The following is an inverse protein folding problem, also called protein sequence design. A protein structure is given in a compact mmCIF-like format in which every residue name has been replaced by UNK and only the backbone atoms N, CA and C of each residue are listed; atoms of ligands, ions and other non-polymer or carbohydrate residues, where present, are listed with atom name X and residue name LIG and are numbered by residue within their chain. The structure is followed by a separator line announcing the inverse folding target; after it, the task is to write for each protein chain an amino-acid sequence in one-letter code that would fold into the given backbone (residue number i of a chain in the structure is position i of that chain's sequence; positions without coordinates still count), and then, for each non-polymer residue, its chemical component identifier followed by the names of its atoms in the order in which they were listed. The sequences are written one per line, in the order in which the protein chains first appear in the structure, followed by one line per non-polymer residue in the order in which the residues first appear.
data_IF_663946917702
#
_entry.id   IF_663946917702
#
_cell.length_a   1.000
_cell.length_b   1.000
_cell.length_c   1.000
_cell.angle_alpha   90.00
_cell.angle_beta   90.00
_cell.angle_gamma   90.00
#
_symmetry.space_group_name_H-M   'P 1'
#
loop_
_entity.id
_entity.type
_entity.pdbx_description
1 polymer ?
#
# COMPACT_ATOMS: atom_id res chain seq x y z
N UNK A 1 8.43 28.94 2.03
CA UNK A 1 9.01 29.72 0.91
C UNK A 1 8.11 29.78 -0.17
N UNK A 2 7.81 30.99 -1.47
CA UNK A 2 7.22 30.90 -2.48
C UNK A 2 7.61 30.50 -3.84
N UNK A 3 7.32 29.40 -4.31
CA UNK A 3 8.34 29.00 -5.39
C UNK A 3 7.03 28.80 -6.31
N UNK A 4 7.04 29.21 -7.63
CA UNK A 4 6.69 29.04 -9.26
C UNK A 4 6.11 27.90 -9.71
N UNK A 5 5.15 27.47 -9.63
CA UNK A 5 4.49 26.21 -10.61
C UNK A 5 5.22 25.93 -11.74
N UNK A 6 5.92 25.38 -12.19
CA UNK A 6 6.48 25.41 -13.19
C UNK A 6 5.08 24.92 -14.73
N UNK A 7 4.17 24.11 -14.63
CA UNK A 7 2.77 24.22 -15.23
C UNK A 7 2.41 25.31 -15.36
N UNK A 8 1.38 25.77 -14.34
CA UNK A 8 0.65 27.00 -14.37
C UNK A 8 0.49 28.28 -13.78
N UNK A 9 2.58 28.58 -13.27
CA UNK A 9 2.76 29.85 -12.67
C UNK A 9 1.93 29.96 -12.06
N UNK A 10 1.41 29.28 -10.90
CA UNK A 10 0.73 29.35 -9.55
C UNK A 10 1.80 29.48 -8.64
N UNK A 11 1.83 30.76 -7.54
CA UNK A 11 2.55 30.37 -6.37
C UNK A 11 2.09 29.87 -4.66
N UNK A 12 3.26 28.59 -5.31
CA UNK A 12 3.01 27.79 -4.03
C UNK A 12 3.62 28.01 -2.82
N UNK A 13 2.87 27.94 -1.81
CA UNK A 13 3.51 27.69 -0.46
C UNK A 13 4.00 26.54 -0.28
N UNK A 14 5.79 26.67 0.09
CA UNK A 14 6.20 25.22 -0.38
C UNK A 14 7.30 24.80 1.59
N UNK A 15 6.95 24.43 1.90
CA UNK A 15 8.07 24.03 3.19
C UNK A 15 9.50 23.79 2.80
N UNK A 16 10.25 24.47 3.66
CA UNK A 16 11.90 24.42 3.20
C UNK A 16 12.36 22.92 3.14
N UNK A 17 11.99 21.88 3.88
CA UNK A 17 12.52 20.54 4.01
C UNK A 17 11.95 19.76 2.62
N UNK A 18 10.76 20.14 1.67
CA UNK A 18 9.83 19.60 1.03
C UNK A 18 10.79 19.03 -0.34
N UNK A 19 11.11 17.69 -0.42
CA UNK A 19 11.57 17.55 -1.68
C UNK A 19 10.85 17.37 -3.12
N UNK A 20 9.29 17.55 -2.12
CA UNK A 20 8.03 17.62 -4.00
C UNK A 20 7.14 18.14 -3.21
N UNK A 21 6.62 19.03 -4.32
CA UNK A 21 5.86 19.98 -3.93
C UNK A 21 4.49 19.85 -4.90
N UNK A 22 2.98 19.61 -4.63
CA UNK A 22 2.18 19.97 -5.24
C UNK A 22 1.44 20.49 -5.88
N UNK A 23 0.62 21.22 -6.97
CA UNK A 23 -0.10 22.59 -6.63
C UNK A 23 -1.30 22.41 -6.76
N UNK A 24 -1.73 23.56 -6.05
CA UNK A 24 -3.11 23.65 -5.50
C UNK A 24 -4.16 23.99 -6.67
N UNK A 25 -3.51 24.29 -7.55
CA UNK A 25 -4.52 25.15 -8.68
C UNK A 25 -5.10 23.85 -9.72
N UNK A 26 -3.35 23.26 -9.88
CA UNK A 26 -3.49 22.44 -11.05
C UNK A 26 -3.36 20.84 -11.15
N UNK A 27 -2.67 20.76 -10.05
CA UNK A 27 -2.68 18.93 -8.78
C UNK A 27 -1.27 18.70 -9.62
N UNK A 28 -0.66 18.89 -10.61
CA UNK A 28 1.01 18.75 -11.27
C UNK A 28 1.79 19.04 -9.79
N UNK A 29 2.49 17.69 -9.89
CA UNK A 29 3.74 17.55 -8.53
C UNK A 29 4.63 17.85 -9.35
N UNK A 30 5.86 18.67 -8.64
CA UNK A 30 6.91 18.70 -9.14
C UNK A 30 7.94 19.04 -7.74
N UNK A 31 9.25 18.79 -8.75
CA UNK A 31 10.43 18.69 -7.34
C UNK A 31 10.99 20.20 -7.38
N UNK A 32 11.22 20.60 -5.75
CA UNK A 32 11.47 21.57 -5.47
C UNK A 32 12.87 22.41 -5.99
N UNK A 33 13.65 21.59 -6.53
CA UNK A 33 14.99 22.42 -6.82
C UNK A 33 14.54 22.34 -8.14
N UNK A 34 13.55 22.53 -9.21
CA UNK A 34 13.72 22.87 -10.59
C UNK A 34 12.78 23.91 -10.48
N UNK A 35 11.76 24.33 -9.17
CA UNK A 35 10.96 25.12 -9.32
C UNK A 35 11.48 26.72 -9.01
N UNK A 36 11.25 27.69 -10.01
CA UNK A 36 11.56 28.64 -9.81
C UNK A 36 11.00 29.58 -8.27
N UNK A 37 12.26 30.27 -7.44
CA UNK A 37 11.68 31.11 -6.03
C UNK A 37 11.38 32.21 -6.51
N UNK A 38 10.40 32.66 -6.22
CA UNK A 38 8.91 33.65 -6.08
C UNK A 38 9.86 34.41 -4.94
N UNK A 39 10.13 33.70 -3.66
CA UNK A 39 9.79 34.83 -2.09
C UNK A 39 11.19 33.24 -1.49
N UNK A 40 12.15 33.52 -0.99
CA UNK A 40 12.88 32.79 -0.32
C UNK A 40 12.36 32.65 1.16
N UNK A 41 11.41 33.32 1.81
CA UNK A 41 10.86 33.37 2.56
C UNK A 41 8.96 33.60 2.77
N UNK A 42 7.96 33.10 3.29
CA UNK A 42 6.63 33.26 3.10
C UNK A 42 6.57 34.34 3.84
N UNK A 43 5.76 35.65 3.16
CA UNK A 43 5.44 36.42 4.12
C UNK A 43 4.30 36.16 4.60
N UNK A 44 4.43 36.75 5.94
CA UNK A 44 3.56 36.56 6.95
C UNK A 44 1.95 36.65 7.07
N UNK A 45 1.28 37.52 5.95
CA UNK A 45 0.47 37.94 5.80
C UNK A 45 -0.12 37.28 3.82
N UNK A 46 1.06 35.69 3.66
CA UNK A 46 0.73 35.09 2.51
C UNK A 46 -0.53 34.29 2.25
N UNK A 47 -1.80 35.05 1.22
CA UNK A 47 -2.87 33.99 1.20
C UNK A 47 -2.89 33.62 -0.12
N UNK A 48 -2.94 32.93 -0.81
CA UNK A 48 -3.07 32.08 -2.14
C UNK A 48 -4.60 32.24 -2.74
N UNK A 49 -4.53 33.26 -3.95
CA UNK A 49 -5.39 33.88 -4.69
C UNK A 49 -6.54 32.44 -4.98
N UNK A 50 -7.37 32.81 -4.46
CA UNK A 50 -9.27 31.78 -4.52
C UNK A 50 -8.74 31.30 -5.65
N UNK A 51 -8.43 32.10 -6.76
CA UNK A 51 -8.58 32.12 -8.58
C UNK A 51 -7.07 32.11 -9.30
N UNK A 52 -6.87 31.50 -9.73
CA UNK A 52 -5.28 31.91 -10.60
C UNK A 52 -5.85 31.33 -12.85
N UNK A 53 -5.54 32.84 -12.86
CA UNK A 53 -5.68 32.59 -13.87
C UNK A 53 -3.85 32.33 -14.88
N UNK A 54 -3.86 31.06 -15.16
CA UNK A 54 -1.99 30.87 -16.13
C UNK A 54 -1.69 31.92 -16.69
N UNK A 55 -0.98 32.52 -16.52
CA UNK A 55 0.22 33.78 -17.95
C UNK A 55 0.18 32.75 -18.63
N UNK A 56 0.43 33.49 -20.26
CA UNK A 56 0.56 33.06 -21.24
C UNK A 56 1.24 31.80 -21.95
N UNK A 57 2.34 31.87 -21.28
CA UNK A 57 4.02 31.27 -21.09
C UNK A 57 4.32 30.03 -20.53
N UNK A 58 2.91 29.77 -20.08
CA UNK A 58 3.06 28.06 -18.48
C UNK A 58 2.44 27.31 -19.74
N UNK A 59 2.26 25.84 -19.65
CA UNK A 59 1.47 25.22 -20.43
C UNK A 59 0.06 24.96 -19.87
N UNK A 60 -0.27 25.12 -18.73
CA UNK A 60 -2.05 25.39 -18.22
C UNK A 60 -2.64 26.33 -19.20
N UNK A 61 -3.40 26.14 -19.77
CA UNK A 61 -4.68 26.93 -20.24
C UNK A 61 -5.20 28.17 -20.06
N UNK A 62 -4.08 29.13 -21.03
CA UNK A 62 -4.10 30.71 -19.98
C UNK A 62 -6.00 31.58 -20.05
N UNK A 63 -6.48 30.99 -20.33
CA UNK A 63 -8.01 31.31 -20.74
C UNK A 63 -9.16 30.74 -19.79
N UNK A 64 -8.57 29.67 -18.57
CA UNK A 64 -9.43 28.96 -17.43
C UNK A 64 -8.54 29.45 -16.00
N UNK A 65 -9.59 29.83 -15.47
CA UNK A 65 -9.14 30.49 -13.81
C UNK A 65 -9.49 29.20 -13.52
N UNK A 66 -8.36 28.42 -12.85
CA UNK A 66 -8.15 27.36 -12.15
C UNK A 66 -8.04 27.92 -10.33
N UNK A 67 -8.78 27.10 -9.76
CA UNK A 67 -9.90 27.21 -8.75
C UNK A 67 -8.59 26.62 -7.58
N UNK A 68 -8.56 27.54 -6.54
CA UNK A 68 -7.21 26.67 -5.38
C UNK A 68 -8.03 25.81 -4.72
N UNK A 69 -7.27 24.83 -4.72
CA UNK A 69 -7.70 23.41 -3.71
C UNK A 69 -7.21 23.48 -2.62
N UNK A 70 -8.10 24.17 -1.35
CA UNK A 70 -7.39 24.05 0.21
C UNK A 70 -7.75 22.50 0.42
N UNK A 71 -6.75 21.87 0.40
CA UNK A 71 -5.85 20.53 0.71
C UNK A 71 -6.33 20.60 2.18
N UNK A 72 -7.29 20.05 3.02
CA UNK A 72 -7.13 19.96 4.42
C UNK A 72 -5.94 19.22 4.70
N UNK A 73 -4.88 19.63 4.39
CA UNK A 73 -3.28 19.35 4.76
C UNK A 73 -2.91 18.90 6.45
N UNK A 74 -4.06 18.11 7.26
CA UNK A 74 -3.40 17.67 7.73
C UNK A 74 -3.97 15.59 8.32
N UNK A 75 -4.40 15.30 6.54
CA UNK A 75 -5.16 14.43 6.83
C UNK A 75 -4.58 12.99 5.29
N UNK A 76 -3.30 13.58 4.26
CA UNK A 76 -2.91 12.59 3.96
C UNK A 76 -2.16 11.37 3.79
N UNK A 77 -1.83 10.86 5.19
CA UNK A 77 -2.44 9.70 6.00
C UNK A 77 -3.36 9.22 6.66
N UNK A 78 -4.56 9.72 6.44
CA UNK A 78 -6.02 9.61 7.31
C UNK A 78 -6.91 10.04 6.16
N UNK A 79 -6.97 10.38 5.01
CA UNK A 79 -7.62 10.80 4.11
C UNK A 79 -8.27 9.38 3.55
N UNK A 80 -7.83 8.75 2.63
CA UNK A 80 -7.92 6.92 3.04
C UNK A 80 -8.77 6.46 4.34
N UNK A 81 -8.27 7.27 5.32
CA UNK A 81 -9.13 6.78 6.59
C UNK A 81 -9.86 7.51 6.49
N UNK A 82 -10.43 8.36 6.34
CA UNK A 82 -11.79 9.12 6.45
C UNK A 82 -12.43 9.03 5.84
N UNK A 83 -12.35 8.58 4.56
CA UNK A 83 -13.40 7.92 3.39
C UNK A 83 -13.78 6.34 3.78
N UNK A 84 -13.32 6.12 4.73
CA UNK A 84 -13.00 4.48 5.61
C UNK A 84 -14.37 4.56 6.71
N UNK A 85 -13.65 6.16 7.86
CA UNK A 85 -14.61 5.98 9.24
C UNK A 85 -15.58 6.64 8.38
N UNK A 86 -15.69 7.61 7.83
CA UNK A 86 -17.24 8.36 7.41
C UNK A 86 -17.93 7.34 6.89
N UNK A 87 -17.54 6.72 5.89
CA UNK A 87 -18.15 5.47 5.37
C UNK A 87 -18.88 4.61 6.56
N UNK A 88 -17.71 4.37 7.59
CA UNK A 88 -18.06 3.72 8.70
C UNK A 88 -19.01 4.23 10.06
N UNK A 89 -19.01 5.29 9.81
CA UNK A 89 -19.77 5.92 10.79
C UNK A 89 -20.96 6.01 10.94
N UNK A 90 -21.55 6.30 9.35
CA UNK A 90 -23.02 6.15 9.23
C UNK A 90 -23.13 4.43 8.98
N UNK A 91 -22.39 3.55 8.36
CA UNK A 91 -22.64 2.27 8.67
C UNK A 91 -23.05 1.82 10.10
N UNK A 92 -22.41 2.21 10.82
CA UNK A 92 -22.22 1.70 12.60
C UNK A 92 -23.60 2.24 13.52
N UNK A 93 -23.97 3.22 12.62
CA UNK A 93 -25.72 4.45 13.26
C UNK A 93 -26.53 3.91 11.96
N UNK A 94 -26.68 3.44 10.83
CA UNK A 94 -28.16 3.20 10.16
C UNK A 94 -27.77 1.21 9.95
N UNK A 95 -27.16 0.31 10.80
CA UNK A 95 -27.58 -1.15 10.65
C UNK A 95 -28.36 -1.46 12.02
N UNK A 96 -27.96 -0.72 13.44
CA UNK A 96 -28.48 -1.08 14.24
C UNK A 96 -30.48 -0.70 13.76
N UNK A 97 -30.81 0.35 12.79
CA UNK A 97 -32.06 1.05 12.77
C UNK A 97 -32.77 0.17 12.04
N UNK A 98 -32.02 -0.39 10.46
CA UNK A 98 -32.41 -1.48 9.81
C UNK A 98 -32.88 -2.37 10.21
N UNK A 99 -32.47 -3.42 11.29
CA UNK A 99 -32.20 -4.58 12.06
C UNK A 99 -33.52 -3.87 12.58
N UNK A 100 -33.94 -2.97 13.38
CA UNK A 100 -35.24 -2.64 14.01
C UNK A 100 -36.17 -2.52 12.95
N UNK A 101 -36.25 -2.10 12.09
CA UNK A 101 -37.57 -2.10 11.08
C UNK A 101 -37.85 -3.49 10.39
N UNK A 102 -36.94 -4.36 10.42
CA UNK A 102 -37.69 -5.65 9.88
C UNK A 102 -37.69 -6.29 11.05
N UNK A 103 -39.34 -5.86 11.76
CA UNK A 103 -39.93 -6.34 12.53
C UNK A 103 -40.41 -7.27 11.49
N UNK A 104 -40.71 -8.67 12.71
CA UNK A 104 -41.57 -10.10 12.19
C UNK A 104 -43.12 -9.82 11.72
N UNK A 105 -43.05 -10.74 10.20
CA UNK A 105 -43.88 -10.42 9.66
C UNK A 105 -45.36 -10.64 10.88
N UNK A 106 -46.55 -10.32 10.88
CA UNK A 106 -47.56 -10.23 12.17
C UNK A 106 -48.11 -11.92 11.80
N UNK A 107 -48.05 -12.75 12.81
CA UNK A 107 -48.30 -14.01 12.19
C UNK A 107 -47.97 -14.91 13.60
N UNK A 108 -48.78 -15.29 14.59
CA UNK A 108 -48.71 -16.57 15.37
C UNK A 108 -48.33 -15.56 16.77
N UNK A 109 -49.33 -15.31 17.90
CA UNK A 109 -48.87 -15.75 18.96
C UNK A 109 -48.80 -16.79 19.91
N UNK A 110 -47.53 -16.69 20.58
CA UNK A 110 -47.13 -17.46 21.37
C UNK A 110 -46.04 -17.46 22.07
N UNK A 111 -45.97 -17.37 24.10
CA UNK A 111 -44.89 -17.49 24.97
C UNK A 111 -43.88 -16.19 24.61
N UNK A 112 -44.08 -16.00 25.92
CA UNK A 112 -42.76 -15.08 26.72
C UNK A 112 -41.57 -16.17 26.70
N UNK A 113 -40.77 -16.11 26.65
CA UNK A 113 -39.57 -16.96 26.62
C UNK A 113 -38.11 -16.10 26.62
N UNK A 114 -37.57 -15.72 27.64
CA UNK A 114 -36.20 -14.73 28.16
C UNK A 114 -34.88 -14.59 27.00
N UNK A 115 -34.53 -13.77 25.91
CA UNK A 115 -33.89 -13.41 25.11
C UNK A 115 -32.69 -13.25 25.74
N UNK A 116 -32.47 -14.48 26.13
CA UNK A 116 -31.10 -15.15 26.43
C UNK A 116 -29.84 -14.74 25.19
N UNK A 117 -29.37 -13.74 24.61
CA UNK A 117 -28.18 -13.62 24.19
C UNK A 117 -28.21 -14.11 22.93
N UNK A 118 -29.04 -14.28 21.65
CA UNK A 118 -29.39 -14.65 21.08
C UNK A 118 -28.39 -14.15 19.91
N UNK A 119 -27.09 -15.09 19.13
CA UNK A 119 -26.57 -14.45 17.92
C UNK A 119 -27.54 -14.21 17.11
N UNK A 120 -27.93 -13.06 16.38
CA UNK A 120 -28.54 -12.58 15.16
C UNK A 120 -28.79 -13.33 14.15
N UNK A 121 -30.03 -13.67 13.58
CA UNK A 121 -29.73 -14.53 12.31
C UNK A 121 -28.90 -13.69 11.02
N UNK A 122 -27.64 -14.81 10.74
CA UNK A 122 -26.83 -13.71 9.61
C UNK A 122 -25.85 -15.02 9.39
N UNK A 123 -25.09 -14.36 8.36
CA UNK A 123 -24.16 -15.55 7.69
C UNK A 123 -22.94 -16.18 8.51
N UNK A 124 -22.95 -16.84 8.99
CA UNK A 124 -22.00 -18.38 9.31
C UNK A 124 -20.68 -17.65 8.82
N UNK A 125 -19.33 -17.59 9.76
CA UNK A 125 -18.40 -17.50 9.21
C UNK A 125 -17.37 -18.43 7.68
N UNK A 126 -18.23 -19.98 7.89
CA UNK A 126 -18.05 -20.91 7.41
C UNK A 126 -18.94 -20.49 5.73
N UNK A 127 -20.24 -19.78 6.02
CA UNK A 127 -20.98 -19.36 4.81
C UNK A 127 -19.86 -18.63 3.98
N UNK A 128 -19.74 -17.42 4.97
CA UNK A 128 -18.71 -16.30 4.36
C UNK A 128 -17.46 -16.56 3.68
N UNK A 129 -16.44 -17.86 4.39
CA UNK A 129 -15.49 -18.26 3.71
C UNK A 129 -15.86 -19.21 2.42
N UNK A 130 -16.98 -19.90 1.97
CA UNK A 130 -17.58 -20.27 0.94
C UNK A 130 -17.25 -19.44 -0.20
N UNK A 131 -17.84 -18.29 -0.09
CA UNK A 131 -18.14 -17.06 -1.22
C UNK A 131 -17.10 -16.27 -1.82
N UNK A 132 -17.37 -16.05 -3.06
CA UNK A 132 -17.00 -15.47 -3.68
C UNK A 132 -17.09 -14.22 -4.07
N UNK A 133 -16.00 -13.30 -3.52
CA UNK A 133 -16.29 -11.62 -3.05
C UNK A 133 -15.92 -10.84 -4.64
N UNK A 134 -15.35 -11.26 -5.62
CA UNK A 134 -14.89 -11.13 -6.65
C UNK A 134 -16.43 -10.90 -7.99
N UNK A 135 -17.39 -10.51 -7.22
CA UNK A 135 -18.71 -10.60 -7.82
C UNK A 135 -19.14 -8.28 -7.81
N UNK A 136 -20.14 -8.58 -9.17
CA UNK A 136 -21.32 -7.35 -9.00
C UNK A 136 -21.89 -7.35 -7.16
N UNK A 137 -22.20 -6.07 -6.81
CA UNK A 137 -22.91 -5.76 -5.56
C UNK A 137 -24.14 -6.98 -5.36
N UNK A 138 -25.16 -6.65 -6.55
CA UNK A 138 -26.21 -7.44 -6.91
C UNK A 138 -26.18 -9.34 -6.69
N UNK A 139 -24.98 -9.54 -7.51
CA UNK A 139 -24.31 -11.01 -6.84
C UNK A 139 -24.01 -11.24 -5.62
N UNK A 140 -23.19 -10.65 -5.32
CA UNK A 140 -23.01 -11.00 -3.51
C UNK A 140 -23.68 -10.46 -2.87
N UNK A 141 -24.79 -9.46 -2.76
CA UNK A 141 -26.31 -9.63 -2.07
C UNK A 141 -26.75 -10.68 -2.37
N UNK A 142 -27.04 -11.59 -3.44
CA UNK A 142 -28.17 -12.63 -3.39
C UNK A 142 -26.91 -13.69 -3.06
N UNK A 143 -25.71 -13.67 -2.72
CA UNK A 143 -24.96 -15.20 -2.43
C UNK A 143 -25.16 -14.35 -0.84
N UNK A 144 -24.84 -13.78 0.16
CA UNK A 144 -24.89 -13.56 1.22
C UNK A 144 -26.13 -13.18 1.84
N UNK A 145 -27.22 -12.79 1.14
CA UNK A 145 -28.51 -11.88 1.55
C UNK A 145 -28.10 -10.95 2.44
N UNK A 146 -27.21 -9.89 1.42
CA UNK A 146 -27.32 -8.59 2.15
C UNK A 146 -28.16 -7.61 1.65
N UNK A 147 -27.68 -6.28 2.11
CA UNK A 147 -28.32 -5.43 1.87
C UNK A 147 -27.87 -4.68 1.46
N UNK A 148 -28.38 -3.39 -0.16
CA UNK A 148 -27.46 -2.49 -0.64
C UNK A 148 -28.08 -1.57 0.30
N UNK A 149 -26.47 -0.80 0.20
CA UNK A 149 -26.47 0.97 0.99
C UNK A 149 -25.92 1.91 0.15
N UNK A 150 -26.55 2.28 -1.10
CA UNK A 150 -25.67 3.29 -1.66
C UNK A 150 -24.92 2.60 -2.46
N UNK A 151 -23.27 2.91 -2.34
CA UNK A 151 -22.15 2.44 -2.85
C UNK A 151 -22.12 1.07 -1.64
N UNK A 152 -22.55 0.94 -0.71
CA UNK A 152 -21.88 -0.18 0.42
C UNK A 152 -23.09 -1.16 0.26
N UNK A 153 -22.57 -2.48 0.49
CA UNK A 153 -23.28 -3.50 0.74
C UNK A 153 -23.09 -4.34 2.60
N UNK A 154 -24.17 -4.47 3.16
CA UNK A 154 -24.06 -4.61 4.72
C UNK A 154 -24.42 -6.41 4.13
N UNK A 155 -23.99 -6.95 5.06
CA UNK A 155 -23.81 -8.66 4.92
C UNK A 155 -24.46 -8.77 6.85
N UNK A 156 -24.98 -9.29 7.46
CA UNK A 156 -25.49 -9.27 8.85
C UNK A 156 -24.60 -10.94 9.21
N UNK A 157 -23.80 -11.01 9.87
CA UNK A 157 -23.08 -12.30 10.62
C UNK A 157 -23.13 -12.92 11.50
N UNK A 158 -23.64 -13.68 11.61
CA UNK A 158 -23.90 -14.98 13.48
C UNK A 158 -22.37 -15.48 13.83
N UNK A 159 -21.94 -14.51 14.56
CA UNK A 159 -20.75 -14.39 15.29
C UNK A 159 -20.87 -13.41 16.50
N UNK A 160 -20.37 -14.20 17.56
CA UNK A 160 -20.14 -13.39 18.73
C UNK A 160 -19.59 -11.77 18.98
N UNK A 161 -18.57 -11.44 17.94
CA UNK A 161 -17.89 -10.25 18.25
C UNK A 161 -18.54 -9.05 17.03
N UNK A 162 -18.63 -9.88 15.88
CA UNK A 162 -19.01 -8.97 14.79
C UNK A 162 -20.79 -8.88 14.53
N UNK A 163 -21.21 -8.35 13.57
CA UNK A 163 -23.00 -8.07 13.86
C UNK A 163 -22.54 -8.50 12.38
N UNK A 164 -21.77 -7.74 11.62
CA UNK A 164 -21.78 -7.60 9.70
C UNK A 164 -20.94 -7.62 9.25
N UNK A 165 -20.33 -7.54 7.98
CA UNK A 165 -19.31 -7.07 7.47
C UNK A 165 -20.21 -6.21 5.86
N UNK A 166 -19.69 -5.39 5.61
CA UNK A 166 -19.84 -4.05 4.37
C UNK A 166 -18.45 -4.45 3.56
N UNK A 167 -19.19 -4.37 2.83
CA UNK A 167 -18.28 -4.35 1.24
C UNK A 167 -18.80 -2.51 0.46
N UNK A 168 -17.59 -2.38 0.28
CA UNK A 168 -17.81 -1.08 -0.32
C UNK A 168 -17.30 -1.27 -2.15
N UNK A 169 -18.24 -0.53 -2.84
CA UNK A 169 -18.34 -0.63 -4.13
C UNK A 169 -17.72 0.92 -4.84
N UNK A 170 -17.00 0.57 -5.77
CA UNK A 170 -16.69 2.22 -6.86
C UNK A 170 -18.01 2.90 -7.50
N UNK A 171 -18.61 3.07 -7.69
CA UNK A 171 -20.29 3.47 -8.17
C UNK A 171 -19.40 3.97 -9.92
N UNK A 172 -18.26 4.30 -10.13
CA UNK A 172 -17.98 4.12 -11.75
C UNK A 172 -17.12 2.60 -12.32
N UNK A 173 -16.81 1.67 -11.13
CA UNK A 173 -16.43 0.35 -11.79
C UNK A 173 -16.79 -0.78 -10.39
N UNK A 174 -18.50 -0.70 -10.57
CA UNK A 174 -18.81 -1.49 -9.95
C UNK A 174 -18.93 -3.03 -9.94
N UNK A 175 -18.16 -3.40 -10.40
CA UNK A 175 -17.53 -4.86 -10.85
C UNK A 175 -17.58 -5.68 -9.76
N UNK A 176 -16.78 -5.30 -8.81
CA UNK A 176 -16.28 -5.89 -7.78
C UNK A 176 -16.36 -4.82 -6.11
N UNK A 177 -16.13 -5.25 -5.14
CA UNK A 177 -15.88 -4.11 -4.28
C UNK A 177 -14.57 -3.90 -3.45
N UNK A 178 -13.64 -2.59 -3.79
CA UNK A 178 -12.73 -2.14 -3.46
C UNK A 178 -12.73 -2.58 -2.40
N UNK A 179 -12.97 -2.46 -1.08
CA UNK A 179 -13.23 -2.84 0.35
C UNK A 179 -14.00 -3.82 1.29
N UNK A 180 -13.83 -4.47 1.75
CA UNK A 180 -14.08 -4.84 3.37
C UNK A 180 -14.27 -4.32 4.86
N UNK A 181 -15.32 -4.50 5.16
CA UNK A 181 -14.84 -4.04 6.48
C UNK A 181 -16.02 -4.92 7.62
N UNK A 182 -15.42 -5.79 8.42
CA UNK A 182 -15.95 -6.21 9.70
C UNK A 182 -16.04 -5.79 10.85
N UNK A 183 -17.84 -5.55 11.12
CA UNK A 183 -18.11 -4.29 12.07
C UNK A 183 -18.28 -4.99 13.90
N UNK A 184 -17.90 -4.30 14.37
CA UNK A 184 -17.82 -5.41 15.75
C UNK A 184 -18.97 -5.18 16.05
N UNK A 185 -20.11 -5.63 16.94
CA UNK A 185 -21.12 -5.60 17.67
C UNK A 185 -20.84 -4.79 18.56
N UNK A 186 -21.64 -3.43 19.23
CA UNK A 186 -21.53 -2.79 19.93
C UNK A 186 -21.38 -3.81 21.48
N UNK A 187 -20.11 -3.17 22.11
CA UNK A 187 -19.67 -3.63 23.58
C UNK A 187 -18.73 -5.03 23.60
N UNK A 188 -18.78 -5.47 22.54
CA UNK A 188 -17.65 -6.34 22.15
C UNK A 188 -16.49 -5.43 21.88
N UNK A 189 -15.17 -6.15 23.12
CA UNK A 189 -13.79 -5.74 22.63
C UNK A 189 -13.15 -5.96 21.25
N UNK A 190 -12.29 -5.21 21.31
CA UNK A 190 -11.30 -6.31 20.13
C UNK A 190 -10.47 -7.40 20.91
N UNK A 191 -10.14 -8.31 19.39
CA UNK A 191 -9.54 -9.47 20.14
C UNK A 191 -8.07 -9.76 19.45
N UNK A 192 -6.98 -9.90 20.58
CA UNK A 192 -5.93 -9.85 20.21
C UNK A 192 -5.39 -10.72 19.72
N UNK A 193 -5.68 -11.86 20.29
CA UNK A 193 -5.23 -13.17 18.98
C UNK A 193 -5.66 -13.08 17.67
N UNK A 194 -6.72 -12.83 17.21
CA UNK A 194 -6.97 -12.52 15.59
C UNK A 194 -6.18 -11.10 14.94
N UNK A 195 -5.51 -10.31 16.22
CA UNK A 195 -5.01 -8.93 15.63
C UNK A 195 -3.54 -9.63 15.43
N UNK A 196 -3.54 -10.62 16.34
CA UNK A 196 -1.43 -11.31 16.43
C UNK A 196 -1.80 -12.06 15.35
N UNK A 197 -2.83 -13.06 15.09
CA UNK A 197 -2.64 -13.83 14.15
C UNK A 197 -2.82 -13.21 12.64
N UNK A 198 -3.60 -12.01 12.52
CA UNK A 198 -3.32 -11.28 11.27
C UNK A 198 -1.87 -10.36 10.78
N UNK A 199 -1.49 -9.66 12.12
CA UNK A 199 0.06 -9.41 12.10
C UNK A 199 0.83 -10.31 11.75
N UNK A 200 1.00 -11.92 12.25
CA UNK A 200 1.85 -12.58 12.10
C UNK A 200 2.08 -13.28 10.41
N UNK A 201 0.95 -13.21 10.01
CA UNK A 201 1.05 -13.48 8.24
C UNK A 201 0.77 -12.28 7.50
N UNK A 202 0.72 -10.93 7.49
CA UNK A 202 1.28 -9.30 6.96
C UNK A 202 2.78 -8.89 7.27
N UNK A 203 3.12 -10.02 6.17
CA UNK A 203 4.82 -9.70 6.37
C UNK A 203 5.11 -8.19 6.53
N UNK A 204 5.96 -8.18 7.59
CA UNK A 204 6.30 -6.72 8.01
C UNK A 204 5.29 -6.30 9.06
N UNK A 205 4.49 -7.20 9.70
CA UNK A 205 3.50 -6.74 10.83
C UNK A 205 2.50 -5.53 10.79
N UNK A 206 1.56 -5.46 11.65
CA UNK A 206 0.54 -4.84 11.89
C UNK A 206 1.45 -3.97 12.78
N UNK A 207 1.70 -1.95 12.05
CA UNK A 207 2.20 -1.06 13.21
C UNK A 207 1.42 -0.05 13.42
N UNK A 208 0.94 0.09 14.77
CA UNK A 208 -0.20 0.88 15.06
C UNK A 208 -1.58 0.70 14.46
N UNK A 209 -2.11 -0.80 14.23
CA UNK A 209 -3.14 -1.31 13.67
C UNK A 209 -3.11 -1.25 12.38
N UNK A 210 -2.04 -0.57 11.62
CA UNK A 210 -2.38 -0.26 10.05
C UNK A 210 -1.03 -1.36 9.35
N UNK A 211 -1.59 -2.29 7.85
CA UNK A 211 -0.43 -2.26 7.66
C UNK A 211 -0.67 -2.35 6.11
N UNK A 212 0.44 -1.81 5.31
CA UNK A 212 0.18 -0.95 3.84
C UNK A 212 1.27 -1.60 2.88
N UNK A 213 1.02 -2.86 1.96
CA UNK A 213 1.94 -3.39 0.80
C UNK A 213 2.11 -2.10 -0.27
N UNK A 214 3.51 -1.40 0.01
CA UNK A 214 3.03 -0.63 -1.26
C UNK A 214 2.13 0.09 -2.12
N UNK A 215 1.11 0.69 -1.30
CA UNK A 215 -0.17 1.49 -1.79
C UNK A 215 -0.88 0.76 -2.77
N UNK A 216 -0.84 -0.82 -2.69
CA UNK A 216 -1.43 -1.73 -3.42
C UNK A 216 -2.35 -2.15 -2.61
N UNK A 217 -2.32 -2.79 -1.58
CA UNK A 217 -3.03 -2.60 -0.35
C UNK A 217 -3.27 -2.84 0.78
N UNK A 218 -3.84 -2.78 1.79
CA UNK A 218 -4.21 -2.60 3.16
C UNK A 218 -4.72 -3.19 4.06
N UNK A 219 -4.54 -3.46 5.26
CA UNK A 219 -5.46 -3.50 5.94
C UNK A 219 -5.50 -2.98 7.35
N UNK A 220 -6.33 -2.74 7.87
CA UNK A 220 -6.75 -1.63 9.87
C UNK A 220 -7.27 -2.93 10.57
N UNK A 221 -6.50 -2.35 11.51
CA UNK A 221 -7.55 -3.11 12.69
C UNK A 221 -7.63 -1.62 13.97
N UNK A 222 -9.19 -1.15 14.38
CA UNK A 222 -8.83 0.14 15.26
C UNK A 222 -9.12 -0.80 16.69
N UNK A 223 -8.07 -0.19 17.42
CA UNK A 223 -7.15 -0.88 18.66
C UNK A 223 -8.46 -0.39 19.71
N UNK A 224 -9.36 0.58 19.09
CA UNK A 224 -10.82 1.01 20.22
C UNK A 224 -12.02 0.03 20.16
N UNK A 225 -12.23 0.11 18.64
CA UNK A 225 -13.40 -0.65 18.43
C UNK A 225 -13.20 -1.37 17.48
N UNK A 226 -12.22 -2.44 17.97
CA UNK A 226 -11.75 -3.92 17.14
C UNK A 226 -12.18 -4.30 15.36
N UNK A 227 -12.88 -2.98 15.06
CA UNK A 227 -12.98 -2.66 13.54
C UNK A 227 -11.67 -3.22 12.77
N UNK A 228 -11.74 -4.48 11.89
CA UNK A 228 -10.76 -5.00 11.14
C UNK A 228 -11.35 -4.38 9.50
N UNK A 229 -10.71 -3.91 8.66
CA UNK A 229 -11.04 -3.85 7.10
C UNK A 229 -10.11 -3.47 6.34
N UNK A 230 -9.70 -4.52 5.21
CA UNK A 230 -9.04 -4.23 4.28
C UNK A 230 -9.47 -4.19 2.98
N UNK A 231 -8.35 -3.59 2.06
CA UNK A 231 -8.84 -2.68 0.93
C UNK A 231 -8.11 -2.85 -0.24
N UNK A 232 -8.46 -3.16 -1.27
CA UNK A 232 -7.76 -2.84 -2.52
C UNK A 232 -7.55 -1.23 -2.41
N UNK A 233 -6.24 -0.53 -3.21
CA UNK A 233 -6.08 0.45 -3.07
C UNK A 233 -5.99 0.81 -5.03
N UNK A 234 -6.44 1.29 -5.59
CA UNK A 234 -6.58 1.87 -7.00
C UNK A 234 -4.91 2.55 -6.77
N UNK A 235 -3.83 1.91 -8.15
CA UNK A 235 -2.63 2.62 -8.35
C UNK A 235 -3.03 4.07 -8.37
N UNK A 236 -2.20 4.80 -7.65
CA UNK A 236 -2.20 6.35 -7.32
C UNK A 236 -2.15 7.07 -9.02
N UNK A 237 -1.86 6.66 -9.98
CA UNK A 237 -1.97 6.66 -11.46
C UNK A 237 -3.59 6.29 -11.97
N UNK A 238 -4.60 6.47 -11.97
CA UNK A 238 -5.82 6.62 -11.90
C UNK A 238 -6.82 5.22 -12.83
N UNK A 239 -6.44 4.53 -11.92
CA UNK A 239 -6.89 2.84 -12.51
C UNK A 239 -6.48 1.76 -10.96
N UNK A 240 -7.54 0.97 -11.06
CA UNK A 240 -7.56 -0.07 -10.48
C UNK A 240 -6.63 -0.95 -10.77
N UNK A 241 -5.81 -1.78 -10.24
CA UNK A 241 -5.22 -2.63 -10.72
C UNK A 241 -5.78 -3.38 -10.76
N UNK A 242 -4.73 -4.20 -12.42
CA UNK A 242 -5.55 -5.09 -13.26
C UNK A 242 -5.70 -6.66 -12.32
N UNK A 243 -5.17 -6.62 -11.28
CA UNK A 243 -4.76 -7.99 -10.29
C UNK A 243 -5.65 -7.62 -9.09
N UNK A 244 -6.52 -6.31 -9.23
CA UNK A 244 -7.06 -6.25 -7.26
C UNK A 244 -8.26 -7.16 -7.11
N UNK A 245 -9.31 -7.95 -8.26
CA UNK A 245 -9.93 -8.86 -8.07
C UNK A 245 -9.40 -10.14 -7.04
N UNK A 246 -8.20 -10.31 -7.59
CA UNK A 246 -6.66 -11.59 -6.86
C UNK A 246 -6.28 -11.08 -5.58
N UNK A 247 -5.75 -9.68 -5.09
CA UNK A 247 -5.52 -9.33 -4.13
C UNK A 247 -6.59 -9.30 -3.27
N UNK A 248 -7.59 -9.48 -3.71
CA UNK A 248 -8.96 -8.65 -2.48
C UNK A 248 -9.36 -9.34 -1.82
N UNK A 249 -9.47 -10.87 -3.32
CA UNK A 249 -9.85 -12.61 -2.62
C UNK A 249 -8.97 -12.96 -1.81
N UNK A 250 -7.51 -12.64 -2.31
CA UNK A 250 -6.28 -13.19 -0.85
C UNK A 250 -6.78 -12.86 0.40
N UNK A 251 -7.10 -11.60 0.56
CA UNK A 251 -7.26 -10.35 1.52
C UNK A 251 -8.23 -11.11 2.20
N UNK A 252 -9.60 -11.40 1.09
CA UNK A 252 -10.61 -12.02 2.40
C UNK A 252 -10.11 -13.17 2.85
N UNK A 253 -9.24 -13.81 2.24
CA UNK A 253 -8.98 -15.30 2.92
C UNK A 253 -8.17 -15.04 3.91
N UNK A 254 -7.36 -14.64 3.34
CA UNK A 254 -6.60 -13.96 5.11
C UNK A 254 -7.11 -13.24 6.33
N UNK A 255 -8.68 -12.58 6.12
CA UNK A 255 -8.95 -12.01 7.40
C UNK A 255 -9.92 -12.90 7.78
N UNK A 256 -10.63 -13.49 6.83
CA UNK A 256 -11.64 -14.52 7.51
C UNK A 256 -10.90 -16.10 8.38
N UNK A 257 -9.56 -16.23 7.94
CA UNK A 257 -8.83 -17.07 8.12
C UNK A 257 -8.35 -16.45 9.70
N UNK A 258 -7.72 -15.75 9.56
CA UNK A 258 -7.23 -14.73 10.72
C UNK A 258 -8.15 -14.12 12.14
N UNK A 259 -9.13 -14.05 11.79
CA UNK A 259 -10.27 -12.86 12.64
C UNK A 259 -10.97 -13.98 12.67
N UNK A 260 -11.72 -14.89 12.09
CA UNK A 260 -12.82 -15.32 12.54
C UNK A 260 -12.32 -17.22 12.32
N UNK A 261 -11.76 -17.69 12.20
CA UNK A 261 -10.82 -18.77 12.37
C UNK A 261 -11.45 -19.91 11.31
N UNK A 262 -12.07 -18.93 9.57
CA UNK A 262 -12.89 -19.29 8.68
C UNK A 262 -12.15 -19.63 7.87
N UNK A 263 -12.34 -20.68 6.73
CA UNK A 263 -11.75 -20.76 5.90
C UNK A 263 -10.58 -21.46 5.64
N UNK A 264 -9.80 -21.41 4.83
CA UNK A 264 -8.51 -21.62 4.51
C UNK A 264 -8.11 -20.08 3.87
N UNK A 265 -7.01 -20.01 5.15
CA UNK A 265 -6.18 -18.84 4.15
C UNK A 265 -5.40 -19.01 2.73
N UNK A 266 -5.10 -18.00 2.79
CA UNK A 266 -4.37 -17.95 1.03
C UNK A 266 -3.04 -18.90 0.88
N UNK A 267 -3.18 -19.39 -0.27
CA UNK A 267 -2.41 -20.41 -0.75
C UNK A 267 -0.85 -19.45 -0.68
N UNK A 268 0.56 -19.74 -0.62
CA UNK A 268 1.46 -18.75 -0.74
C UNK A 268 1.56 -18.47 -2.05
N UNK A 269 0.77 -19.04 -3.07
CA UNK A 269 0.62 -18.02 -4.76
C UNK A 269 -0.06 -16.60 -4.48
N UNK A 270 -1.38 -17.22 -3.93
CA UNK A 270 -2.65 -15.81 -3.45
C UNK A 270 -1.59 -14.86 -2.27
N UNK A 271 -1.27 -15.00 -1.65
CA UNK A 271 -0.33 -14.24 -0.76
C UNK A 271 0.80 -13.36 -1.30
N UNK A 272 1.44 -14.09 -2.09
CA UNK A 272 2.24 -13.10 -3.44
C UNK A 272 1.63 -11.60 -3.33
N UNK A 273 0.68 -11.87 -4.12
CA UNK A 273 -0.46 -10.56 -4.45
C UNK A 273 -0.66 -9.45 -3.16
N UNK A 274 -0.70 -10.47 -2.06
CA UNK A 274 -0.76 -9.23 -1.09
C UNK A 274 0.54 -8.96 -0.66
N UNK A 275 1.53 -8.97 -1.43
CA UNK A 275 3.29 -8.74 -0.82
C UNK A 275 3.54 -9.69 -0.11
N UNK A 276 3.47 -11.05 0.22
CA UNK A 276 4.13 -12.29 0.65
C UNK A 276 5.35 -12.25 -0.09
N UNK A 277 6.48 -12.47 0.78
CA UNK A 277 7.63 -12.41 -0.25
C UNK A 277 8.09 -13.80 -0.80
N UNK A 278 9.13 -13.22 -2.02
CA UNK A 278 9.23 -13.94 -3.41
C UNK A 278 10.99 -14.42 -2.54
N UNK A 279 11.13 -15.70 -2.66
CA UNK A 279 12.44 -16.25 -2.34
C UNK A 279 13.57 -15.23 -2.95
N UNK A 280 14.18 -15.14 -2.00
CA UNK A 280 15.62 -13.99 -2.03
C UNK A 280 16.47 -14.39 -3.78
N UNK A 281 16.53 -15.35 -3.67
CA UNK A 281 17.88 -16.26 -5.01
C UNK A 281 16.63 -15.90 -6.26
N UNK A 282 14.84 -15.68 -6.22
CA UNK A 282 14.36 -14.97 -7.76
C UNK A 282 14.76 -14.09 -8.07
N UNK A 283 15.48 -12.99 -7.18
CA UNK A 283 15.94 -11.99 -8.00
C UNK A 283 17.38 -12.36 -9.34
N UNK A 284 17.91 -13.04 -8.80
CA UNK A 284 18.73 -13.71 -9.90
C UNK A 284 17.99 -13.87 -11.16
N UNK A 285 16.96 -14.24 -11.53
CA UNK A 285 16.49 -14.38 -12.92
C UNK A 285 16.08 -13.36 -13.09
N UNK A 286 16.14 -11.91 -12.70
CA UNK A 286 16.02 -10.48 -13.70
C UNK A 286 16.60 -10.61 -14.53
N UNK A 287 15.90 -10.12 -15.90
CA UNK A 287 16.36 -9.99 -17.03
C UNK A 287 17.14 -8.55 -16.88
N UNK A 288 18.13 -8.51 -16.75
CA UNK A 288 18.49 -6.51 -16.64
C UNK A 288 18.63 -5.73 -17.66
N UNK A 289 18.63 -6.46 -19.06
CA UNK A 289 18.57 -6.22 -20.18
C UNK A 289 16.61 -5.41 -20.47
N UNK A 290 15.65 -6.15 -20.09
CA UNK A 290 14.37 -5.85 -19.80
C UNK A 290 14.54 -4.46 -20.23
N UNK A 291 14.00 -3.39 -21.18
CA UNK A 291 13.45 -2.16 -21.11
C UNK A 291 12.66 -1.50 -20.24
N UNK A 292 12.34 -0.41 -20.24
CA UNK A 292 11.02 0.10 -19.05
C UNK A 292 10.01 0.18 -20.03
N UNK A 293 9.75 -0.49 -21.41
CA UNK A 293 8.40 -0.20 -21.85
C UNK A 293 7.96 -1.67 -21.64
N UNK A 294 8.95 -2.79 -21.51
CA UNK A 294 8.48 -4.27 -20.79
C UNK A 294 8.49 -4.26 -19.40
N UNK A 295 9.53 -3.69 -18.98
CA UNK A 295 10.03 -4.35 -17.42
C UNK A 295 8.00 -4.11 -16.57
N UNK A 296 7.44 -3.46 -16.89
CA UNK A 296 6.17 -3.71 -16.31
C UNK A 296 5.31 -4.84 -15.84
N UNK A 297 5.30 -5.50 -17.27
CA UNK A 297 4.49 -6.49 -17.58
C UNK A 297 5.56 -7.33 -17.23
N UNK A 298 6.65 -7.94 -17.85
CA UNK A 298 7.88 -9.02 -17.49
C UNK A 298 8.14 -8.97 -16.06
N UNK A 299 7.84 -8.18 -15.02
CA UNK A 299 8.67 -7.73 -13.77
C UNK A 299 6.89 -8.08 -12.68
N UNK A 300 5.66 -7.97 -13.54
CA UNK A 300 4.64 -8.10 -12.92
C UNK A 300 4.43 -9.84 -12.86
N UNK A 301 4.61 -10.25 -14.23
CA UNK A 301 4.05 -11.58 -14.27
C UNK A 301 5.10 -12.20 -13.85
N UNK A 302 6.36 -12.09 -13.25
CA UNK A 302 7.34 -12.48 -12.99
C UNK A 302 7.63 -12.84 -11.39
N UNK A 303 6.42 -11.35 -11.07
CA UNK A 303 7.07 -11.01 -9.16
C UNK A 303 5.63 -10.72 -8.94
N UNK A 304 4.22 -11.49 -8.81
CA UNK A 304 3.18 -11.56 -8.37
C UNK A 304 3.12 -10.26 -6.82
N UNK A 305 2.16 -9.62 -7.52
CA UNK A 305 2.35 -8.80 -5.87
C UNK A 305 3.12 -8.01 -6.32
N UNK A 306 4.20 -7.46 -6.88
CA UNK A 306 5.05 -6.34 -7.50
C UNK A 306 4.28 -4.81 -7.33
N UNK A 307 4.71 -3.73 -6.81
CA UNK A 307 4.15 -2.48 -6.98
C UNK A 307 4.98 -1.47 -7.78
N UNK A 308 4.12 -1.07 -8.85
CA UNK A 308 4.61 -0.46 -9.67
C UNK A 308 4.94 1.44 -9.27
N UNK A 309 5.70 2.40 -9.95
CA UNK A 309 5.40 3.71 -9.39
C UNK A 309 5.88 4.08 -10.75
N UNK A 310 5.18 4.89 -11.34
CA UNK A 310 5.93 5.95 -12.45
C UNK A 310 6.17 7.33 -12.46
N UNK A 311 5.90 7.45 -11.06
CA UNK A 311 6.27 8.82 -10.74
C UNK A 311 7.12 9.65 -11.74
N UNK A 312 8.53 9.30 -11.34
CA UNK A 312 9.79 10.11 -12.05
C UNK A 312 10.27 9.23 -13.16
N UNK A 313 10.42 8.17 -12.60
CA UNK A 313 10.88 6.93 -13.33
C UNK A 313 9.94 5.33 -12.87
N UNK A 314 10.12 4.94 -13.69
CA UNK A 314 9.52 3.11 -13.79
C UNK A 314 10.11 2.40 -12.13
N UNK A 315 9.46 2.51 -11.21
CA UNK A 315 9.82 2.00 -10.49
C UNK A 315 9.44 0.79 -10.00
N UNK A 316 9.92 -0.90 -9.43
CA UNK A 316 9.04 -1.90 -9.34
C UNK A 316 10.22 -1.91 -8.05
N UNK A 317 8.77 -2.11 -7.19
CA UNK A 317 9.07 -2.73 -5.36
C UNK A 317 8.27 -4.50 -5.76
N UNK A 318 9.58 -5.28 -5.20
CA UNK A 318 9.53 -6.76 -5.15
C UNK A 318 9.61 -7.10 -3.42
N UNK A 319 8.75 -7.66 -3.04
CA UNK A 319 9.03 -8.05 -1.84
C UNK A 319 9.99 -9.69 -1.63
N UNK A 320 11.14 -9.67 -0.89
CA UNK A 320 11.72 -10.85 -0.59
C UNK A 320 12.13 -11.63 0.51
N UNK A 321 12.24 -12.60 0.43
CA UNK A 321 11.98 -13.32 1.78
C UNK A 321 14.15 -13.70 2.14
N UNK A 322 14.34 -12.48 2.83
CA UNK A 322 15.56 -12.18 3.74
C UNK A 322 15.24 -11.69 5.23
N UNK A 323 15.98 -12.30 5.96
CA UNK A 323 16.10 -11.84 6.88
C UNK A 323 16.59 -10.40 7.48
N UNK A 324 17.22 -9.50 6.96
CA UNK A 324 17.83 -8.48 7.18
C UNK A 324 17.55 -7.38 5.94
N UNK A 325 16.37 -8.15 4.82
CA UNK A 325 15.94 -7.03 3.58
C UNK A 325 14.46 -7.61 3.50
N UNK A 326 13.71 -6.41 3.39
CA UNK A 326 12.40 -6.57 3.16
C UNK A 326 11.96 -6.58 1.87
N UNK A 327 12.24 -5.79 0.85
CA UNK A 327 11.87 -5.37 -0.35
C UNK A 327 13.46 -5.20 -1.30
N UNK A 328 13.11 -5.22 -2.88
CA UNK A 328 14.13 -4.82 -3.70
C UNK A 328 13.14 -4.02 -4.59
N UNK A 329 13.76 -2.49 -4.79
CA UNK A 329 13.40 -1.53 -5.41
C UNK A 329 14.15 -1.32 -6.78
N UNK A 330 13.67 -1.54 -8.08
CA UNK A 330 13.96 -1.69 -9.34
C UNK A 330 13.86 -0.30 -9.87
N UNK A 331 14.86 0.22 -10.34
CA UNK A 331 14.44 1.17 -11.17
C UNK A 331 14.85 1.64 -12.42
N UNK A 332 14.06 2.34 -13.51
CA UNK A 332 14.23 2.10 -14.83
C UNK A 332 13.62 3.20 -15.78
N UNK A 333 15.30 4.37 -15.94
CA UNK A 333 15.16 5.41 -16.16
C UNK A 333 13.80 5.61 -17.14
N UNK A 334 13.11 7.12 -17.24
CA UNK A 334 11.70 7.10 -18.09
C UNK A 334 12.46 7.59 -19.31
N UNK A 335 12.82 6.77 -19.96
CA UNK A 335 13.36 7.14 -21.38
C UNK A 335 13.03 5.92 -22.44
N UNK A 336 12.69 6.09 -23.90
CA UNK A 336 12.85 4.96 -24.69
C UNK A 336 13.60 4.32 -24.37
N UNK A 337 13.92 2.82 -24.48
CA UNK A 337 14.68 2.06 -24.20
C UNK A 337 15.90 1.66 -22.80
N UNK A 338 15.49 2.94 -22.03
CA UNK A 338 15.74 2.75 -20.93
C UNK A 338 16.03 1.04 -20.43
N UNK A 339 16.84 0.48 -19.62
CA UNK A 339 17.28 -0.96 -18.99
C UNK A 339 17.16 -0.41 -17.70
N UNK A 340 17.19 -1.35 -17.06
CA UNK A 340 17.30 -1.47 -15.36
C UNK A 340 18.63 -0.06 -15.00
N UNK A 341 18.10 0.73 -14.19
CA UNK A 341 19.15 1.65 -13.89
C UNK A 341 19.43 1.12 -12.61
N UNK A 342 18.79 1.48 -10.95
CA UNK A 342 18.53 1.11 -9.79
C UNK A 342 18.38 -0.21 -9.46
N UNK A 343 19.23 -0.75 -8.19
CA UNK A 343 18.39 -1.93 -7.28
C UNK A 343 18.75 -1.40 -6.11
N UNK A 344 17.77 -1.41 -5.06
CA UNK A 344 17.51 -0.79 -3.48
C UNK A 344 17.20 -1.94 -3.48
N UNK A 345 18.30 -2.50 -1.92
CA UNK A 345 17.47 -3.98 -1.32
C UNK A 345 17.27 -2.94 0.31
N UNK A 346 16.29 -2.85 0.71
CA UNK A 346 15.61 -2.01 1.57
C UNK A 346 16.24 -3.21 2.56
N UNK A 347 16.23 -2.05 3.96
CA UNK A 347 16.47 -3.14 5.27
C UNK A 347 15.65 -3.78 5.71
N UNK A 348 15.28 -4.76 6.16
CA UNK A 348 14.36 -5.48 7.88
C UNK A 348 14.87 -4.36 8.84
N UNK A 349 13.62 -4.15 10.03
CA UNK A 349 13.91 -3.50 11.63
C UNK A 349 15.32 -3.86 11.75
N UNK A 350 16.08 -5.16 11.57
CA UNK A 350 17.22 -5.78 11.97
C UNK A 350 18.07 -5.61 11.59
N UNK A 351 18.29 -4.63 10.12
CA UNK A 351 19.23 -4.71 9.54
C UNK A 351 20.37 -3.62 10.22
N UNK A 352 19.86 -3.10 10.39
CA UNK A 352 21.05 -1.54 10.96
C UNK A 352 22.01 -2.46 12.74
N UNK A 353 21.36 -3.25 12.81
CA UNK A 353 21.79 -4.01 14.23
C UNK A 353 22.77 -4.86 13.77
N UNK A 354 22.22 -5.59 12.83
CA UNK A 354 22.80 -6.89 11.91
C UNK A 354 23.82 -6.42 10.56
N UNK A 355 24.05 -4.93 10.80
CA UNK A 355 24.79 -4.62 9.26
C UNK A 355 26.29 -5.18 9.34
N UNK A 356 27.04 -5.32 10.04
CA UNK A 356 28.51 -5.58 10.51
C UNK A 356 28.72 -7.06 10.15
N UNK A 357 27.43 -7.64 10.85
CA UNK A 357 27.52 -9.02 10.45
C UNK A 357 27.38 -10.02 9.30
N UNK A 358 26.78 -8.89 8.54
CA UNK A 358 26.14 -9.21 7.09
C UNK A 358 27.64 -8.54 6.42
N UNK A 359 28.14 -7.68 6.56
CA UNK A 359 29.27 -6.57 5.98
C UNK A 359 30.40 -8.00 6.12
N UNK A 360 30.65 -8.65 7.43
CA UNK A 360 31.46 -9.70 7.37
C UNK A 360 31.18 -11.06 6.80
N UNK A 361 30.28 -11.29 6.40
CA UNK A 361 29.89 -12.39 5.53
C UNK A 361 30.47 -12.19 4.26
N UNK A 362 29.98 -11.22 3.99
CA UNK A 362 30.12 -10.61 2.24
C UNK A 362 31.76 -10.15 2.00
N UNK A 363 32.46 -10.07 2.65
CA UNK A 363 33.86 -9.75 2.70
C UNK A 363 34.66 -11.53 2.28
N UNK A 364 33.73 -12.45 2.76
CA UNK A 364 34.03 -13.68 2.56
C UNK A 364 33.61 -14.19 1.15
N UNK A 365 32.76 -13.64 0.50
CA UNK A 365 32.26 -14.07 -0.41
C UNK A 365 32.51 -13.14 -1.76
N UNK A 366 32.66 -11.96 -1.67
CA UNK A 366 33.01 -11.21 -2.51
C UNK A 366 34.25 -10.61 -2.57
N UNK A 367 34.96 -10.72 -1.31
CA UNK A 367 36.29 -9.89 -0.90
C UNK A 367 36.42 -8.67 -0.53
N UNK A 368 37.22 -7.81 0.52
CA UNK A 368 37.11 -7.30 1.24
C UNK A 368 36.32 -5.55 0.56
N UNK A 369 35.61 -5.25 1.54
CA UNK A 369 34.90 -3.86 1.23
C UNK A 369 36.04 -2.86 1.32
N UNK A 370 35.98 -2.03 0.21
CA UNK A 370 36.17 -0.85 0.87
C UNK A 370 35.33 0.31 1.67
N UNK A 371 36.18 0.96 2.20
CA UNK A 371 35.07 2.00 3.85
C UNK A 371 34.96 3.01 3.78
N UNK A 372 33.93 3.71 3.31
CA UNK A 372 33.63 5.27 3.17
C UNK A 372 33.02 5.57 4.66
N UNK A 373 33.81 6.44 5.32
CA UNK A 373 33.03 7.44 5.90
C UNK A 373 32.36 8.60 5.82
N UNK A 374 30.90 7.99 5.87
CA UNK A 374 29.68 8.90 5.22
C UNK A 374 29.78 10.31 6.15
N UNK A 375 29.78 9.79 7.64
CA UNK A 375 30.01 11.01 8.45
C UNK A 375 30.76 10.24 9.64
N UNK A 376 31.73 11.00 9.15
CA UNK A 376 33.05 10.62 10.71
C UNK A 376 33.07 11.51 11.86
N UNK A 377 31.99 12.53 12.45
CA UNK A 377 31.58 12.49 13.80
C UNK A 377 30.74 11.64 13.89
N UNK A 378 29.67 11.62 13.42
CA UNK A 378 28.61 10.52 13.71
C UNK A 378 28.95 8.72 13.80
N UNK A 379 30.20 8.82 13.10
CA UNK A 379 30.88 7.04 13.04
C UNK A 379 30.23 6.20 12.08
N UNK A 380 29.67 7.40 10.92
CA UNK A 380 28.73 6.05 9.94
C UNK A 380 29.52 6.15 9.13
N UNK A 381 29.45 4.85 8.38
CA UNK A 381 30.35 4.20 7.51
C UNK A 381 29.61 3.38 6.35
N UNK A 382 29.66 3.82 5.07
CA UNK A 382 28.90 2.74 4.06
C UNK A 382 30.47 1.69 3.33
N UNK A 383 29.54 0.50 3.33
CA UNK A 383 30.68 -0.49 2.22
C UNK A 383 30.34 -1.13 0.99
N UNK A 384 31.74 -1.15 0.31
CA UNK A 384 31.67 -0.61 -1.17
C UNK A 384 32.28 -1.88 -1.58
N UNK A 385 31.44 -3.05 -2.33
CA UNK A 385 31.88 -3.88 -2.73
C UNK A 385 32.20 -4.13 -4.12
N UNK A 386 33.37 -4.19 -4.60
CA UNK A 386 33.22 -3.99 -6.43
C UNK A 386 33.35 -5.62 -6.85
N UNK A 387 32.24 -5.23 -7.66
CA UNK A 387 32.16 -7.25 -8.41
C UNK A 387 31.61 -6.68 -9.92
N UNK A 388 33.29 -7.11 -10.64
CA UNK A 388 33.04 -6.82 -11.84
C UNK A 388 32.65 -5.82 -12.23
N UNK A 389 31.55 -5.34 -13.05
CA UNK A 389 31.60 -4.23 -13.32
C UNK A 389 30.11 -3.52 -12.73
N UNK A 390 30.01 -4.45 -11.54
CA UNK A 390 28.43 -3.74 -10.24
C UNK A 390 29.35 -3.40 -8.98
N UNK A 391 28.50 -2.84 -8.82
CA UNK A 391 29.16 -2.35 -7.23
C UNK A 391 27.91 -2.41 -6.02
N UNK A 392 27.99 -3.41 -5.03
CA UNK A 392 27.73 -3.19 -3.96
C UNK A 392 27.90 -2.78 -2.92
N UNK A 393 26.96 -1.17 -2.47
CA UNK A 393 27.20 -0.78 -1.96
C UNK A 393 25.99 -0.89 -0.46
N UNK A 394 26.72 -1.16 0.71
CA UNK A 394 25.68 -1.15 2.01
C UNK A 394 26.15 0.13 2.96
N UNK A 395 24.57 0.76 3.03
CA UNK A 395 24.18 1.92 3.57
C UNK A 395 23.79 1.00 5.28
N UNK A 396 23.27 2.28 5.81
CA UNK A 396 23.30 2.22 7.29
C UNK A 396 21.56 1.45 7.15
N UNK A 397 20.45 1.51 6.44
CA UNK A 397 19.55 1.08 6.18
C UNK A 397 19.26 -0.03 4.70
N UNK A 398 20.09 0.19 4.24
CA UNK A 398 19.78 -0.48 2.89
C UNK A 398 21.16 -1.25 2.42
N UNK A 399 21.24 -1.70 1.67
CA UNK A 399 22.27 -2.10 0.17
C UNK A 399 21.64 -1.52 -0.78
N UNK A 400 22.46 -1.30 -1.70
CA UNK A 400 22.46 -1.10 -3.48
C UNK A 400 23.04 -1.36 -4.19
N UNK A 401 22.71 -1.80 -5.26
CA UNK A 401 23.72 -2.32 -6.34
C UNK A 401 23.76 -0.72 -7.22
N UNK A 402 24.84 -0.76 -7.64
CA UNK A 402 25.21 0.07 -8.93
C UNK A 402 26.20 -0.47 -10.05
N UNK A 403 25.93 0.03 -11.23
CA UNK A 403 26.26 0.25 -12.09
C UNK A 403 27.67 0.96 -12.42
N UNK A 404 28.77 0.50 -12.64
CA UNK A 404 29.47 1.49 -12.85
C UNK A 404 29.60 1.70 -14.57
N UNK A 405 30.30 2.91 -15.40
CA UNK A 405 29.93 3.08 -17.09
C UNK A 405 29.91 1.86 -17.78
N UNK A 406 29.15 1.93 -18.01
CA UNK A 406 29.74 0.17 -19.11
C UNK A 406 28.56 -0.98 -18.72
N UNK A 407 27.84 -0.94 -19.57
CA UNK A 407 26.35 -2.36 -19.78
C UNK A 407 26.68 -3.50 -18.10
N UNK A 408 24.88 -3.68 -18.00
CA UNK A 408 24.68 -4.54 -17.05
C UNK A 408 25.55 -5.65 -17.11
N UNK A 409 25.68 -6.58 -16.01
CA UNK A 409 26.34 -7.69 -16.28
C UNK A 409 25.75 -9.07 -15.34
N UNK A 410 25.10 -9.84 -15.90
CA UNK A 410 24.26 -10.79 -15.36
C UNK A 410 24.98 -11.62 -14.73
N UNK A 411 26.49 -12.12 -14.75
CA UNK A 411 27.08 -12.91 -14.11
C UNK A 411 27.54 -12.21 -12.48
N UNK A 412 27.92 -10.91 -12.60
CA UNK A 412 28.77 -9.73 -11.40
C UNK A 412 26.64 -10.27 -10.54
N UNK A 413 25.64 -9.59 -11.36
CA UNK A 413 24.44 -9.57 -10.47
C UNK A 413 23.93 -10.82 -9.64
N UNK A 414 24.29 -12.09 -10.52
CA UNK A 414 24.15 -13.40 -10.14
C UNK A 414 24.98 -13.57 -8.75
N UNK A 415 25.92 -12.71 -8.71
CA UNK A 415 26.98 -13.25 -7.44
C UNK A 415 27.24 -12.22 -6.83
N UNK A 416 26.32 -10.85 -6.64
CA UNK A 416 26.06 -10.17 -5.58
C UNK A 416 24.89 -11.07 -5.18
N UNK A 417 23.72 -11.38 -6.17
CA UNK A 417 22.27 -11.91 -5.43
C UNK A 417 22.97 -13.23 -4.40
N UNK A 418 23.66 -13.81 -5.10
CA UNK A 418 24.16 -15.31 -4.55
C UNK A 418 24.71 -14.96 -3.21
N UNK A 419 25.77 -13.99 -3.12
CA UNK A 419 26.39 -13.55 -1.56
C UNK A 419 25.42 -13.33 -0.71
N UNK A 420 24.00 -12.10 -1.01
CA UNK A 420 23.69 -11.42 0.21
C UNK A 420 22.69 -12.99 -0.04
N UNK A 421 22.21 -13.43 -0.13
CA UNK A 421 21.05 -14.94 -0.15
C UNK A 421 21.89 -15.74 0.87
N UNK A 422 23.05 -15.84 0.64
CA UNK A 422 23.89 -16.85 1.78
C UNK A 422 24.19 -16.54 2.99
N UNK A 423 24.02 -14.86 2.67
CA UNK A 423 24.39 -13.62 4.27
C UNK A 423 23.37 -13.62 4.87
N UNK A 424 22.39 -15.02 5.64
CA UNK A 424 21.67 -14.44 6.41
C UNK A 424 21.16 -14.21 7.93
#
# INVERSE_FOLDING_TARGET
MILECRHCGAPLDVKPDAALTKCRYCDTTSERRLLRTVSAETPRDFRPPPQWLPPPQFPAPSNQALAYHEETLRANTRANWIVLLVGVSVAAALVPVLLLTLGPSKGGSSKKGGIVGGVLPGKSPQELAAVRIDQTREGLAKALSGSPMGSMLAVPVSHPRYQSISFMYDDKEPTFPQSFTLVQRSGATPDPKALEALGSRLHGGLVDGSWNWAGLVAVHTDAKTGLVSASVLGARVGGTSAQAKVQLGAMWKLVLHAVLGAGTGPTAEEARWIGAPHPFAALETIDLTTTVDKAAATLTQKFPGSSLSTFIELGVTVSVDHPLLRNAELSYPNEKGGTLRTVALRGSKAFPERREGLVGCLEGKLGKAKVEDRDYLAKKRDYEFPVGKLELRIGENEARVHWLPGRLNGPDWKRIVGALGACR
#
